data_IF_893292199904
#
_entry.id   IF_893292199904
#
_cell.length_a   1.000
_cell.length_b   1.000
_cell.length_c   1.000
_cell.angle_alpha   90.00
_cell.angle_beta   90.00
_cell.angle_gamma   90.00
#
_symmetry.space_group_name_H-M   'P 1'
#
loop_
_entity.id
_entity.type
_entity.pdbx_description
1 polymer ?
#
# COMPACT_ATOMS: atom_id res chain seq x y z
N UNK A 1 -29.15 8.57 3.82
CA UNK A 1 -28.55 10.01 3.73
C UNK A 1 -28.64 9.74 2.42
N UNK A 2 -28.61 10.88 1.38
CA UNK A 2 -28.61 11.33 0.34
C UNK A 2 -27.52 12.58 0.02
N UNK A 3 -26.66 12.57 -1.13
CA UNK A 3 -25.03 13.76 -1.04
C UNK A 3 -25.31 13.99 -2.35
N UNK A 4 -26.79 13.86 -3.76
CA UNK A 4 -26.02 14.19 -4.89
C UNK A 4 -24.67 15.45 -4.64
N UNK A 5 -24.13 14.91 -5.56
CA UNK A 5 -22.40 15.67 -5.76
C UNK A 5 -22.57 15.92 -7.92
N UNK A 6 -22.71 16.70 -8.08
CA UNK A 6 -22.25 17.48 -9.02
C UNK A 6 -20.88 17.66 -9.98
N UNK A 7 -19.86 17.92 -8.77
CA UNK A 7 -18.66 17.70 -9.23
C UNK A 7 -17.91 17.37 -8.20
N UNK A 8 -16.93 16.18 -8.90
CA UNK A 8 -16.12 15.04 -7.97
C UNK A 8 -14.53 15.13 -8.03
N UNK A 9 -14.21 15.84 -7.45
CA UNK A 9 -12.38 15.78 -7.27
C UNK A 9 -11.91 14.00 -6.77
N UNK A 10 -11.15 13.25 -7.74
CA UNK A 10 -10.47 12.30 -7.24
C UNK A 10 -9.13 12.24 -7.15
N UNK A 11 -8.01 12.05 -6.25
CA UNK A 11 -6.88 12.20 -5.96
C UNK A 11 -6.04 10.21 -5.89
N UNK A 12 -5.26 10.62 -7.25
CA UNK A 12 -4.50 10.02 -7.33
C UNK A 12 -4.66 9.46 -8.84
N UNK A 13 -4.19 8.63 -9.84
CA UNK A 13 -4.86 7.66 -10.84
C UNK A 13 -3.40 6.45 -11.39
N UNK A 14 -4.29 6.05 -9.97
CA UNK A 14 -3.63 4.49 -9.62
C UNK A 14 -5.14 3.79 -9.99
N UNK A 15 -4.88 2.61 -9.72
CA UNK A 15 -6.11 1.18 -10.08
C UNK A 15 -7.89 2.09 -9.62
N UNK A 16 -7.14 2.20 -8.05
CA UNK A 16 -7.95 3.35 -7.20
C UNK A 16 -9.24 4.31 -7.89
N UNK A 17 -8.19 5.34 -8.22
CA UNK A 17 -8.66 6.37 -9.03
C UNK A 17 -9.20 6.39 -10.52
N UNK A 18 -8.64 5.83 -11.71
CA UNK A 18 -8.78 5.40 -12.58
C UNK A 18 -10.82 4.84 -12.72
N UNK A 19 -10.95 3.64 -11.59
CA UNK A 19 -12.25 3.13 -11.65
C UNK A 19 -13.17 4.10 -10.96
N UNK A 20 -12.37 4.67 -9.89
CA UNK A 20 -13.39 5.61 -9.24
C UNK A 20 -13.88 6.95 -10.56
N UNK A 21 -12.96 6.87 -11.39
CA UNK A 21 -13.43 8.50 -12.01
C UNK A 21 -14.52 8.33 -12.98
N UNK A 22 -13.67 6.60 -13.95
CA UNK A 22 -14.96 5.86 -14.76
C UNK A 22 -16.00 5.56 -14.27
N UNK A 23 -16.44 5.56 -13.20
CA UNK A 23 -17.87 4.81 -12.74
C UNK A 23 -18.71 6.26 -11.75
N UNK A 24 -17.63 7.39 -12.00
CA UNK A 24 -18.54 8.61 -11.48
C UNK A 24 -18.75 9.45 -12.63
N UNK A 25 -18.03 9.43 -13.83
CA UNK A 25 -18.35 9.65 -15.17
C UNK A 25 -19.44 8.82 -15.41
N UNK A 26 -19.50 7.84 -15.54
CA UNK A 26 -20.93 6.96 -16.05
C UNK A 26 -22.03 7.68 -15.49
N UNK A 27 -21.92 8.07 -14.27
CA UNK A 27 -23.37 8.41 -13.39
C UNK A 27 -23.70 9.53 -14.16
N UNK A 28 -22.86 10.21 -14.86
CA UNK A 28 -23.07 11.88 -15.35
C UNK A 28 -22.62 12.84 -14.15
N UNK A 29 -21.81 12.85 -13.43
CA UNK A 29 -20.77 13.62 -12.43
C UNK A 29 -19.83 13.99 -12.72
N UNK A 30 -19.91 15.52 -13.02
CA UNK A 30 -18.21 16.10 -13.14
C UNK A 30 -17.16 15.30 -12.77
N UNK A 31 -15.93 15.07 -13.30
CA UNK A 31 -14.78 14.66 -12.22
C UNK A 31 -13.47 15.04 -12.82
N UNK A 32 -12.37 15.49 -11.98
CA UNK A 32 -11.29 16.17 -12.38
C UNK A 32 -10.85 14.92 -11.18
N UNK A 33 -9.59 14.17 -12.08
CA UNK A 33 -8.78 13.73 -11.61
C UNK A 33 -7.23 14.09 -11.25
N UNK A 34 -6.50 13.99 -10.15
CA UNK A 34 -5.37 14.76 -9.89
C UNK A 34 -4.45 13.36 -9.74
N UNK A 35 -3.12 13.73 -10.74
CA UNK A 35 -1.93 12.60 -10.23
C UNK A 35 -0.73 13.31 -10.56
N UNK A 36 0.17 13.38 -9.20
CA UNK A 36 1.18 14.09 -9.53
C UNK A 36 2.15 13.14 -10.11
N UNK A 37 2.25 12.13 -10.87
CA UNK A 37 2.86 11.64 -12.06
C UNK A 37 2.75 11.91 -13.25
N UNK A 38 3.73 11.97 -14.19
CA UNK A 38 3.17 11.98 -15.58
C UNK A 38 2.41 11.40 -16.40
N UNK A 39 2.18 10.59 -15.59
CA UNK A 39 1.24 9.08 -16.28
C UNK A 39 0.57 8.45 -15.17
N UNK A 40 -0.73 7.91 -15.69
CA UNK A 40 -1.35 6.75 -14.74
C UNK A 40 -0.63 5.69 -14.40
N UNK A 41 -0.74 4.89 -13.67
CA UNK A 41 -0.32 3.23 -13.29
C UNK A 41 0.18 3.55 -11.51
N UNK A 42 0.05 4.31 -10.82
CA UNK A 42 0.41 3.99 -9.56
C UNK A 42 1.41 3.46 -9.27
N UNK A 43 1.57 2.29 -8.07
CA UNK A 43 2.40 1.62 -7.71
C UNK A 43 3.05 0.87 -8.80
N UNK A 44 1.96 0.52 -10.18
CA UNK A 44 3.21 -0.67 -11.12
C UNK A 44 3.86 0.36 -12.00
N UNK A 45 3.84 1.92 -11.75
CA UNK A 45 4.88 2.40 -12.50
C UNK A 45 6.18 2.10 -11.87
N UNK A 46 7.08 1.67 -13.43
CA UNK A 46 8.63 1.65 -12.62
C UNK A 46 8.86 2.94 -12.91
N UNK A 47 10.06 3.46 -11.74
CA UNK A 47 11.02 4.34 -11.98
C UNK A 47 12.59 4.30 -11.49
N UNK A 48 13.39 4.26 -12.40
CA UNK A 48 14.61 3.80 -11.69
C UNK A 48 15.47 4.47 -10.62
N UNK A 49 14.83 5.58 -10.74
CA UNK A 49 15.32 6.71 -9.61
C UNK A 49 15.12 6.56 -8.03
N UNK A 50 15.37 6.61 -7.09
CA UNK A 50 14.91 5.96 -5.82
C UNK A 50 14.37 7.29 -5.01
N UNK A 51 13.56 7.13 -4.61
CA UNK A 51 12.72 8.19 -3.74
C UNK A 51 13.70 8.81 -2.64
N UNK A 52 13.55 10.10 -2.12
CA UNK A 52 14.59 10.62 -0.76
C UNK A 52 14.18 9.16 0.19
N UNK A 53 15.34 9.31 0.37
CA UNK A 53 15.70 8.65 1.99
C UNK A 53 14.61 9.29 3.34
N UNK A 54 14.19 8.21 3.75
CA UNK A 54 12.83 8.52 5.14
C UNK A 54 13.83 8.70 6.24
N UNK A 55 13.57 9.41 7.30
CA UNK A 55 13.96 9.60 8.22
C UNK A 55 14.01 8.41 9.63
N UNK A 56 15.08 8.18 9.69
CA UNK A 56 15.46 7.55 11.44
C UNK A 56 15.66 7.59 12.40
N UNK A 57 14.30 7.71 13.35
CA UNK A 57 13.06 7.22 13.32
C UNK A 57 11.86 7.50 12.33
N UNK A 58 11.33 6.77 11.75
CA UNK A 58 9.87 7.12 11.04
C UNK A 58 9.54 8.84 11.03
N UNK A 59 9.24 9.66 10.17
CA UNK A 59 8.38 10.50 10.35
C UNK A 59 7.23 10.77 10.85
N UNK A 60 6.99 11.85 11.30
CA UNK A 60 5.74 11.93 12.20
C UNK A 60 4.19 11.71 10.80
N UNK A 61 3.20 11.26 11.03
CA UNK A 61 2.30 10.58 10.11
C UNK A 61 1.77 11.96 9.10
N UNK A 62 1.63 12.91 9.82
CA UNK A 62 1.37 14.34 9.47
C UNK A 62 2.37 14.71 8.25
N UNK A 63 3.26 14.62 8.21
CA UNK A 63 4.94 14.98 7.44
C UNK A 63 5.15 13.99 7.09
N UNK A 64 4.79 12.52 6.39
CA UNK A 64 5.67 11.32 6.18
C UNK A 64 5.86 11.67 4.87
N UNK A 65 5.13 12.62 3.96
CA UNK A 65 5.69 12.60 2.48
C UNK A 65 6.91 14.07 2.63
N UNK A 66 7.19 14.53 3.64
CA UNK A 66 7.90 16.17 3.71
C UNK A 66 9.29 15.11 4.31
N UNK A 67 10.07 14.95 3.09
CA UNK A 67 11.41 14.40 3.63
C UNK A 67 12.68 15.70 3.59
N UNK A 68 13.73 15.57 4.33
CA UNK A 68 14.50 16.01 4.30
C UNK A 68 15.80 15.94 3.11
N UNK A 69 15.52 16.50 2.05
CA UNK A 69 16.47 16.94 1.52
C UNK A 69 17.61 17.09 2.03
N UNK A 70 18.94 16.82 1.69
CA UNK A 70 20.25 17.31 1.68
C UNK A 70 20.62 18.08 0.66
N UNK A 71 20.96 19.75 0.67
CA UNK A 71 20.38 20.69 -0.54
C UNK A 71 21.41 20.53 -1.63
N UNK A 72 22.42 18.98 -1.16
CA UNK A 72 23.24 18.77 -2.90
C UNK A 72 22.24 18.05 -3.76
N UNK A 73 21.43 17.49 -3.79
CA UNK A 73 21.08 16.55 -5.36
C UNK A 73 20.40 17.23 -6.06
N UNK A 74 20.73 17.09 -7.08
CA UNK A 74 19.98 17.70 -8.37
C UNK A 74 18.78 16.48 -8.68
N UNK A 75 17.80 17.15 -9.14
CA UNK A 75 16.72 16.78 -9.53
C UNK A 75 15.96 16.61 -7.75
N UNK A 76 16.17 16.91 -6.89
CA UNK A 76 15.14 17.21 -5.07
C UNK A 76 13.87 17.35 -5.51
N UNK A 77 13.70 18.61 -6.32
CA UNK A 77 12.40 18.89 -6.36
C UNK A 77 11.19 17.91 -7.60
N UNK A 78 11.80 17.50 -8.30
CA UNK A 78 11.06 16.45 -9.20
C UNK A 78 10.94 15.08 -8.10
N UNK A 79 11.45 14.63 -7.05
CA UNK A 79 11.98 13.69 -6.45
C UNK A 79 10.67 14.44 -5.13
N UNK A 80 10.49 15.23 -4.76
CA UNK A 80 9.38 15.62 -3.93
C UNK A 80 8.01 15.82 -4.47
N UNK A 81 7.48 16.52 -5.65
CA UNK A 81 6.67 16.35 -6.56
C UNK A 81 6.30 15.42 -6.54
N UNK A 82 6.64 14.30 -7.18
CA UNK A 82 6.47 12.91 -7.76
C UNK A 82 7.53 11.85 -7.37
N UNK A 83 7.53 11.49 -5.69
CA UNK A 83 8.55 10.32 -5.42
C UNK A 83 8.21 9.41 -5.94
N UNK A 84 8.94 8.75 -6.29
CA UNK A 84 9.16 7.45 -6.62
C UNK A 84 8.48 6.60 -6.07
N UNK A 85 7.85 5.34 -6.65
CA UNK A 85 6.88 3.79 -5.57
C UNK A 85 7.83 3.51 -5.44
N UNK A 86 7.30 2.05 -5.06
CA UNK A 86 7.91 1.02 -4.35
C UNK A 86 8.24 -0.15 -5.55
N UNK A 87 8.10 0.29 -6.87
CA UNK A 87 8.11 -0.64 -8.22
C UNK A 87 9.35 -0.93 -8.11
N UNK A 88 9.95 -2.40 -8.26
CA UNK A 88 10.99 -2.73 -8.62
C UNK A 88 11.12 -3.66 -9.81
N UNK A 89 11.99 -3.56 -10.67
CA UNK A 89 12.35 -4.44 -12.20
C UNK A 89 11.54 -6.01 -12.18
N UNK A 90 12.06 -6.79 -11.50
CA UNK A 90 11.41 -7.63 -11.17
C UNK A 90 9.65 -8.11 -10.45
N UNK A 91 9.44 -6.47 -10.20
CA UNK A 91 7.85 -6.99 -9.68
C UNK A 91 6.79 -7.48 -10.57
N UNK A 92 5.89 -8.61 -10.04
CA UNK A 92 5.07 -9.31 -10.09
C UNK A 92 3.92 -8.99 -9.68
N UNK A 93 2.69 -9.08 -10.03
CA UNK A 93 1.38 -9.56 -9.57
C UNK A 93 1.29 -11.00 -8.68
N UNK A 94 0.97 -11.00 -7.42
CA UNK A 94 1.00 -11.89 -6.75
C UNK A 94 -0.25 -12.44 -6.48
N UNK A 95 -1.35 -11.96 -7.03
CA UNK A 95 -3.07 -12.76 -7.35
C UNK A 95 -3.10 -12.58 -8.71
N UNK A 96 -3.71 -13.64 -9.43
CA UNK A 96 -3.80 -13.97 -10.49
C UNK A 96 -4.47 -12.37 -11.71
N UNK A 97 -3.91 -12.35 -12.70
CA UNK A 97 -4.96 -11.82 -13.76
C UNK A 97 -6.13 -12.00 -13.89
N UNK A 98 -6.52 -13.30 -14.06
CA UNK A 98 -8.12 -13.67 -13.88
C UNK A 98 -8.97 -13.06 -12.69
N UNK A 99 -7.91 -12.71 -11.69
CA UNK A 99 -8.70 -11.77 -10.52
C UNK A 99 -8.41 -10.66 -10.32
N UNK A 100 -7.51 -9.79 -11.12
CA UNK A 100 -7.21 -8.28 -11.28
C UNK A 100 -8.45 -7.49 -12.39
N UNK A 101 -8.69 -8.44 -13.35
CA UNK A 101 -9.59 -8.42 -14.50
C UNK A 101 -11.28 -7.60 -14.50
N UNK A 102 -11.32 -5.78 -14.38
CA UNK A 102 -12.19 -5.19 -14.20
C UNK A 102 -13.27 -5.41 -15.30
N UNK A 103 -14.71 -5.10 -15.12
CA UNK A 103 -15.59 -4.65 -15.67
C UNK A 103 -15.33 -3.87 -17.18
N UNK A 104 -14.60 -2.97 -17.03
CA UNK A 104 -13.99 -1.31 -17.57
C UNK A 104 -13.03 -2.25 -18.91
N UNK A 105 -12.26 -3.41 -18.75
CA UNK A 105 -11.30 -3.19 -19.36
C UNK A 105 -10.77 -4.95 -19.09
N UNK A 106 -10.34 -5.59 -19.80
CA UNK A 106 -9.87 -6.75 -19.81
C UNK A 106 -8.62 -7.35 -20.19
N UNK A 107 -7.48 -8.16 -20.21
CA UNK A 107 -6.32 -8.09 -20.08
C UNK A 107 -6.67 -9.11 -21.63
N UNK A 108 -4.87 -9.06 -22.97
CA UNK A 108 -5.57 -9.47 -24.18
C UNK A 108 -5.78 -10.84 -23.71
N UNK A 109 -6.41 -11.92 -24.53
CA UNK A 109 -6.09 -13.52 -24.50
C UNK A 109 -4.90 -13.90 -24.26
N UNK A 110 -4.60 -14.83 -24.06
CA UNK A 110 -3.29 -15.35 -23.40
C UNK A 110 -2.84 -14.89 -22.37
N UNK A 111 -3.02 -13.65 -22.28
CA UNK A 111 -2.12 -13.26 -20.66
C UNK A 111 -2.09 -14.06 -19.43
N UNK A 112 -1.30 -14.41 -19.07
CA UNK A 112 -0.23 -15.25 -17.98
C UNK A 112 -0.67 -14.49 -16.84
N UNK A 113 -0.89 -15.50 -15.82
CA UNK A 113 -1.37 -14.96 -14.50
C UNK A 113 -0.78 -14.69 -13.63
N UNK A 114 0.79 -14.59 -13.71
CA UNK A 114 1.78 -13.75 -13.22
C UNK A 114 2.12 -12.88 -14.13
N UNK A 115 2.21 -11.67 -13.98
CA UNK A 115 2.85 -10.71 -14.96
C UNK A 115 3.73 -9.58 -14.31
N UNK A 116 4.35 -8.76 -15.07
CA UNK A 116 5.22 -8.05 -14.61
C UNK A 116 4.89 -6.72 -14.52
N UNK A 117 4.84 -6.09 -13.21
CA UNK A 117 4.87 -4.15 -13.22
C UNK A 117 4.03 -3.71 -14.45
N UNK A 118 5.13 -3.85 -15.71
CA UNK A 118 4.70 -2.93 -16.77
C UNK A 118 3.45 -3.35 -17.56
N UNK A 119 3.18 -4.58 -17.86
CA UNK A 119 1.58 -5.24 -18.18
C UNK A 119 1.01 -4.88 -17.26
N UNK A 120 0.26 -4.82 -15.70
CA UNK A 120 -0.70 -4.11 -15.06
C UNK A 120 -0.55 -2.99 -15.51
N UNK A 121 0.92 -1.71 -15.75
CA UNK A 121 0.93 -0.33 -15.44
C UNK A 121 0.44 -0.28 -16.93
N UNK A 122 0.46 -0.83 -17.92
CA UNK A 122 -0.02 -0.69 -19.16
C UNK A 122 -1.40 -0.97 -19.43
N UNK A 123 -1.92 -1.92 -18.53
CA UNK A 123 -3.74 -2.21 -18.53
C UNK A 123 -4.04 -1.05 -17.63
N UNK A 124 -4.24 -0.49 -16.61
CA UNK A 124 -4.41 0.54 -15.96
C UNK A 124 -4.11 1.63 -17.31
N UNK A 125 -3.06 2.30 -17.96
CA UNK A 125 -3.23 3.35 -18.71
C UNK A 125 -4.30 2.90 -19.57
N UNK A 126 -4.07 1.53 -20.58
CA UNK A 126 -5.49 1.72 -21.25
C UNK A 126 -6.89 1.68 -20.84
N UNK A 127 -6.95 1.16 -19.72
CA UNK A 127 -7.91 1.27 -18.46
C UNK A 127 -8.77 3.11 -18.79
N UNK A 128 -7.59 3.71 -18.76
CA UNK A 128 -7.87 5.44 -18.56
C UNK A 128 -8.60 6.18 -19.97
N UNK A 129 -7.73 5.59 -21.13
CA UNK A 129 -8.23 5.65 -22.44
C UNK A 129 -9.58 5.16 -23.07
N UNK A 130 -9.48 3.66 -22.78
CA UNK A 130 -10.82 2.82 -22.91
C UNK A 130 -12.42 3.75 -22.35
N UNK A 131 -11.79 4.63 -20.64
CA UNK A 131 -13.04 4.95 -20.35
C UNK A 131 -13.11 6.83 -20.55
N UNK A 132 -12.36 7.23 -21.02
CA UNK A 132 -11.76 8.32 -20.87
C UNK A 132 -11.65 9.10 -19.80
N UNK A 133 -10.76 8.13 -18.91
CA UNK A 133 -10.25 9.02 -17.87
C UNK A 133 -8.84 9.90 -17.98
N UNK A 134 -8.16 9.73 -19.02
CA UNK A 134 -7.26 10.04 -19.49
C UNK A 134 -7.53 11.88 -19.57
N UNK A 135 -8.42 12.12 -19.63
CA UNK A 135 -8.71 13.52 -20.41
C UNK A 135 -9.45 14.29 -19.21
N UNK A 136 -9.53 13.31 -18.21
CA UNK A 136 -10.14 13.97 -16.88
C UNK A 136 -9.13 14.27 -15.97
N UNK A 137 -7.71 13.92 -16.52
CA UNK A 137 -6.80 13.71 -15.59
C UNK A 137 -5.57 15.04 -15.31
N UNK A 138 -5.50 15.47 -14.59
CA UNK A 138 -4.45 16.59 -14.63
C UNK A 138 -3.34 15.98 -13.76
N UNK A 139 -2.05 15.34 -14.64
CA UNK A 139 -1.07 15.00 -14.68
C UNK A 139 -0.41 16.03 -14.13
N UNK A 140 1.00 15.38 -13.48
CA UNK A 140 2.06 16.27 -13.12
C UNK A 140 1.28 17.30 -11.99
N UNK A 141 0.72 16.68 -11.12
CA UNK A 141 -0.27 17.71 -10.46
C UNK A 141 -0.67 17.43 -8.95
N UNK A 142 0.31 17.98 -8.08
CA UNK A 142 0.44 17.21 -6.71
C UNK A 142 -0.43 18.19 -5.69
N UNK A 143 -1.42 17.11 -4.76
CA UNK A 143 -2.99 17.75 -3.88
C UNK A 143 -1.86 17.69 -2.92
N UNK A 144 -1.52 19.02 -2.62
CA UNK A 144 -0.73 19.82 -1.18
C UNK A 144 -1.78 19.95 0.48
N UNK A 145 -3.16 20.26 -0.12
CA UNK A 145 -4.37 20.60 0.86
C UNK A 145 -5.19 20.31 0.08
N UNK A 146 -6.61 19.55 1.34
CA UNK A 146 -7.45 19.20 0.81
C UNK A 146 -9.07 20.21 2.20
N UNK A 147 -9.26 21.08 2.22
CA UNK A 147 -10.07 21.33 3.13
C UNK A 147 -11.82 21.42 2.66
N UNK A 148 -12.70 21.38 3.68
CA UNK A 148 -13.93 21.72 3.46
C UNK A 148 -14.60 22.63 3.90
N UNK A 149 -14.89 23.88 3.15
CA UNK A 149 -15.14 25.28 3.68
C UNK A 149 -16.87 25.27 3.50
N UNK A 150 -17.56 25.43 4.85
CA UNK A 150 -18.82 25.05 4.68
C UNK A 150 -19.53 24.16 3.51
N UNK A 151 -20.21 23.64 2.34
CA UNK A 151 -20.38 22.32 1.90
C UNK A 151 -19.58 22.35 0.67
N UNK A 152 -18.76 22.73 0.17
CA UNK A 152 -18.05 22.57 -0.85
C UNK A 152 -16.28 22.24 -0.27
N UNK A 153 -15.79 21.26 -1.09
CA UNK A 153 -14.37 20.90 -0.77
C UNK A 153 -13.53 22.23 -1.93
N UNK A 154 -12.22 22.18 -1.41
CA UNK A 154 -11.39 23.26 -1.68
C UNK A 154 -10.24 22.14 -2.18
N UNK A 155 -9.49 22.19 -3.54
CA UNK A 155 -8.42 21.46 -3.62
C UNK A 155 -7.28 22.38 -3.73
N UNK A 156 -6.36 22.66 -3.42
CA UNK A 156 -5.13 23.44 -3.07
C UNK A 156 -4.15 22.78 -3.49
N UNK A 157 -4.18 22.95 -5.67
CA UNK A 157 -3.29 22.88 -6.46
C UNK A 157 -3.90 23.53 -7.98
N UNK A 158 -5.22 23.85 -7.72
CA UNK A 158 -6.15 24.52 -9.29
C UNK A 158 -6.77 25.55 -8.52
N UNK A 159 -6.90 25.56 -7.33
CA UNK A 159 -8.43 26.76 -6.47
C UNK A 159 -9.74 25.90 -7.08
N UNK A 160 -9.92 24.90 -7.28
CA UNK A 160 -11.11 23.53 -7.73
C UNK A 160 -11.61 23.94 -6.47
N UNK A 161 -12.86 23.97 -6.35
CA UNK A 161 -14.23 23.39 -5.81
C UNK A 161 -14.63 22.50 -6.14
N UNK A 162 -15.37 21.37 -5.63
CA UNK A 162 -16.09 20.28 -5.34
C UNK A 162 -17.07 19.88 -4.03
N UNK A 163 -18.04 19.34 -4.72
CA UNK A 163 -18.97 19.10 -3.60
C UNK A 163 -18.48 17.57 -2.66
N UNK A 164 -17.74 16.83 -3.64
CA UNK A 164 -16.98 15.52 -2.83
C UNK A 164 -15.26 15.22 -3.52
N UNK A 165 -14.66 14.51 -2.38
CA UNK A 165 -13.73 13.65 -2.65
C UNK A 165 -13.81 12.71 -2.38
N UNK A 166 -12.68 12.34 -3.55
CA UNK A 166 -12.28 10.36 -3.73
C UNK A 166 -11.13 10.54 -3.60
N UNK A 167 -10.69 10.43 -2.40
CA UNK A 167 -9.32 9.81 -1.96
C UNK A 167 -8.92 8.43 -2.31
N UNK A 168 -8.38 8.13 -3.49
CA UNK A 168 -7.22 6.83 -4.34
C UNK A 168 -6.01 6.95 -3.97
N UNK A 169 -5.36 7.65 -3.73
CA UNK A 169 -3.75 8.09 -3.59
C UNK A 169 -2.83 6.85 -3.03
N UNK A 170 -3.55 5.92 -2.64
CA UNK A 170 -2.46 4.31 -2.16
C UNK A 170 -2.09 4.69 -1.01
N UNK A 171 -1.53 3.72 -0.11
CA UNK A 171 -0.89 3.53 1.19
C UNK A 171 0.55 3.01 0.85
N UNK A 172 1.30 2.80 0.39
CA UNK A 172 2.59 2.35 0.26
C UNK A 172 3.80 3.72 -0.11
N UNK A 173 3.19 5.18 0.32
CA UNK A 173 4.08 5.81 -0.20
C UNK A 173 5.32 6.14 1.41
N UNK A 174 4.81 6.01 2.54
CA UNK A 174 5.38 6.64 4.27
C UNK A 174 6.32 5.21 4.28
N UNK A 175 7.41 5.29 4.49
CA UNK A 175 8.75 3.51 4.99
C UNK A 175 7.86 4.04 6.45
N UNK A 176 7.85 2.78 7.17
CA UNK A 176 7.89 2.36 8.44
C UNK A 176 9.38 1.89 8.81
N UNK A 177 9.78 2.81 9.19
CA UNK A 177 11.49 2.38 9.94
C UNK A 177 10.87 2.38 11.38
N UNK A 178 11.48 1.00 11.79
CA UNK A 178 11.22 0.54 13.25
C UNK A 178 12.31 1.37 14.25
N UNK A 179 11.76 2.00 15.26
CA UNK A 179 12.89 2.35 16.54
C UNK A 179 13.77 1.47 17.02
N UNK A 180 14.59 0.59 16.28
CA UNK A 180 15.17 -0.14 17.18
C UNK A 180 16.79 0.25 17.57
N UNK A 181 17.46 -0.67 18.69
CA UNK A 181 18.27 1.00 19.28
C UNK A 181 19.35 -0.15 18.12
N UNK A 182 20.06 1.31 17.46
CA UNK A 182 21.73 1.31 16.77
C UNK A 182 20.56 1.28 15.40
N UNK A 183 19.91 1.19 15.16
CA UNK A 183 19.71 1.19 13.40
C UNK A 183 19.80 2.59 12.49
N UNK A 184 19.41 3.95 13.81
CA UNK A 184 19.92 4.94 12.94
C UNK A 184 21.33 5.24 13.16
N UNK A 185 22.12 4.63 14.21
CA UNK A 185 23.68 4.85 13.97
C UNK A 185 24.03 4.13 12.55
N UNK A 186 23.72 2.66 12.58
CA UNK A 186 23.61 1.96 11.18
C UNK A 186 24.24 2.86 9.56
N UNK A 187 22.64 3.60 9.85
CA UNK A 187 22.26 4.23 9.14
C UNK A 187 23.01 5.67 8.55
N UNK A 188 23.42 6.08 9.37
CA UNK A 188 24.18 6.88 9.21
C UNK A 188 25.86 6.77 9.02
N UNK A 189 26.31 5.57 9.56
CA UNK A 189 27.95 5.10 9.69
C UNK A 189 27.67 4.38 8.07
N UNK A 190 26.76 3.81 7.94
CA UNK A 190 26.76 2.35 6.67
C UNK A 190 25.45 3.21 5.54
N UNK A 191 25.17 4.69 4.83
CA UNK A 191 24.32 5.19 4.60
C UNK A 191 23.52 4.26 2.84
N UNK A 192 24.38 3.48 2.43
CA UNK A 192 24.21 2.66 0.99
C UNK A 192 24.08 1.08 1.82
N UNK A 193 24.24 0.62 2.60
CA UNK A 193 24.29 -0.63 3.14
C UNK A 193 22.87 -0.61 4.38
N UNK A 194 21.80 0.67 3.96
CA UNK A 194 20.70 0.24 5.30
C UNK A 194 20.12 0.93 4.24
N UNK A 195 19.01 0.14 3.66
CA UNK A 195 17.82 0.71 2.76
C UNK A 195 16.09 0.63 3.56
N UNK A 196 15.45 1.14 3.36
CA UNK A 196 14.05 1.23 3.08
C UNK A 196 13.90 -0.09 1.73
N UNK A 197 12.95 -0.75 1.82
CA UNK A 197 12.52 -1.80 0.45
C UNK A 197 12.06 -0.83 -0.65
N UNK A 198 11.40 0.05 0.19
CA UNK A 198 10.93 1.23 -0.97
C UNK A 198 12.15 1.80 -2.70
N UNK A 199 13.35 1.98 -1.15
CA UNK A 199 14.37 1.99 -2.24
C UNK A 199 15.38 0.96 -2.82
N UNK A 200 14.43 -0.42 -3.05
CA UNK A 200 14.97 -1.04 -3.53
C UNK A 200 14.72 -1.03 -5.31
N UNK A 201 15.52 -1.40 -6.08
CA UNK A 201 15.29 -1.15 -7.32
C UNK A 201 15.45 -2.20 -8.09
N UNK A 202 16.21 -3.09 -8.20
CA UNK A 202 17.03 -4.58 -8.87
C UNK A 202 18.25 -4.96 -7.95
N UNK A 203 18.85 -6.27 -8.01
CA UNK A 203 19.63 -6.80 -7.67
C UNK A 203 21.01 -6.83 -7.94
N UNK A 204 21.02 -5.50 -8.48
CA UNK A 204 22.31 -5.34 -8.82
C UNK A 204 23.47 -5.15 -7.55
N UNK A 205 24.86 -5.78 -8.03
CA UNK A 205 25.72 -5.76 -6.87
C UNK A 205 25.60 -6.55 -5.74
N UNK A 206 24.52 -7.66 -6.02
CA UNK A 206 24.33 -8.56 -5.11
C UNK A 206 25.08 -9.64 -4.87
N UNK A 207 26.10 -9.95 -5.56
CA UNK A 207 26.69 -10.95 -5.47
C UNK A 207 28.25 -11.69 -5.00
N UNK A 208 28.21 -12.41 -4.38
CA UNK A 208 29.03 -12.82 -3.13
C UNK A 208 28.19 -12.00 -1.46
N UNK A 209 27.30 -11.54 -1.56
CA UNK A 209 27.21 -10.50 -0.19
C UNK A 209 25.91 -11.40 0.39
N UNK A 210 26.24 -11.05 1.67
CA UNK A 210 25.16 -11.72 2.74
C UNK A 210 23.75 -10.31 2.83
N UNK A 211 22.37 -10.14 2.31
CA UNK A 211 21.56 -9.38 2.50
C UNK A 211 20.66 -9.85 4.39
N UNK A 212 20.54 -8.63 4.80
CA UNK A 212 19.50 -9.04 6.11
C UNK A 212 18.32 -8.48 5.70
N UNK A 213 17.33 -8.98 5.82
CA UNK A 213 16.18 -9.02 5.41
C UNK A 213 15.10 -8.39 6.50
N UNK A 214 14.65 -7.49 7.22
CA UNK A 214 13.52 -7.56 8.54
C UNK A 214 12.50 -6.89 8.26
N UNK A 215 11.64 -8.52 8.35
CA UNK A 215 10.69 -8.39 7.88
C UNK A 215 9.68 -9.75 7.21
N UNK A 216 8.87 -10.51 7.46
CA UNK A 216 8.51 -11.63 7.99
C UNK A 216 7.59 -11.94 6.35
N UNK A 217 6.77 -10.66 5.60
CA UNK A 217 5.74 -10.54 4.63
C UNK A 217 5.68 -10.55 3.36
N UNK A 218 5.00 -10.18 2.56
CA UNK A 218 5.43 -9.90 1.26
C UNK A 218 6.76 -9.50 0.40
N UNK A 219 7.35 -8.53 0.69
CA UNK A 219 8.29 -7.98 -0.05
C UNK A 219 9.41 -8.57 0.68
N UNK A 220 9.88 -8.88 1.60
CA UNK A 220 11.21 -9.61 2.45
C UNK A 220 10.95 -10.87 1.57
N UNK A 221 10.28 -11.76 1.21
CA UNK A 221 9.99 -12.73 0.62
C UNK A 221 10.44 -12.51 -0.86
N UNK A 222 9.50 -11.71 -1.25
CA UNK A 222 9.68 -11.32 -2.76
C UNK A 222 11.39 -11.19 -3.34
N UNK A 223 11.92 -10.01 -2.78
CA UNK A 223 13.33 -9.49 -2.68
C UNK A 223 14.32 -10.59 -1.84
N UNK A 224 14.00 -11.68 -1.44
CA UNK A 224 14.33 -12.90 -1.17
C UNK A 224 15.00 -13.48 -1.99
N UNK A 225 13.60 -14.22 -2.87
CA UNK A 225 13.46 -14.39 -4.32
C UNK A 225 14.76 -13.63 -5.56
N UNK A 226 14.55 -12.71 -5.71
CA UNK A 226 15.28 -11.51 -6.33
C UNK A 226 16.74 -11.94 -5.85
N UNK A 227 17.29 -11.35 -4.87
CA UNK A 227 18.54 -11.69 -4.52
C UNK A 227 19.04 -13.49 -4.68
N UNK A 228 18.09 -14.18 -4.60
CA UNK A 228 18.53 -15.44 -4.20
C UNK A 228 19.46 -16.05 -5.74
N UNK A 229 19.57 -15.27 -6.80
CA UNK A 229 20.25 -15.87 -7.92
C UNK A 229 22.14 -15.37 -7.45
N UNK A 230 22.10 -14.21 -7.17
CA UNK A 230 22.99 -13.75 -7.05
C UNK A 230 23.98 -13.33 -5.81
N UNK A 231 23.11 -13.50 -4.47
CA UNK A 231 23.72 -13.05 -3.20
C UNK A 231 24.20 -14.64 -2.43
N UNK A 232 24.53 -14.33 -1.98
CA UNK A 232 25.40 -15.92 -1.20
C UNK A 232 24.69 -16.14 -0.48
N UNK A 233 24.08 -15.57 0.94
CA UNK A 233 22.76 -15.85 1.47
C UNK A 233 22.04 -14.74 2.22
N UNK A 234 20.54 -14.81 2.16
CA UNK A 234 19.55 -13.91 2.43
C UNK A 234 19.21 -14.25 3.86
N UNK A 235 19.38 -13.81 4.82
CA UNK A 235 18.95 -13.76 6.13
C UNK A 235 17.08 -12.69 6.74
N UNK A 236 16.33 -13.68 7.01
CA UNK A 236 15.15 -12.74 7.08
C UNK A 236 14.78 -12.94 8.90
N UNK A 237 14.75 -11.82 9.31
CA UNK A 237 14.21 -11.11 10.62
C UNK A 237 12.92 -10.97 10.86
N UNK A 238 12.11 -11.97 11.38
CA UNK A 238 10.34 -11.97 11.58
C UNK A 238 10.70 -12.29 12.78
N UNK A 239 8.84 -11.49 13.41
CA UNK A 239 8.75 -11.35 14.60
C UNK A 239 7.36 -12.40 14.70
N UNK A 240 7.25 -13.93 14.33
CA UNK A 240 6.24 -14.71 13.82
C UNK A 240 5.40 -13.63 14.21
N UNK A 241 4.43 -13.04 12.98
CA UNK A 241 3.39 -12.17 12.64
C UNK A 241 2.16 -12.77 12.14
N UNK A 242 1.23 -12.22 12.53
CA UNK A 242 -0.20 -12.55 11.54
C UNK A 242 -0.24 -12.48 9.93
N UNK A 243 1.06 -11.60 9.56
CA UNK A 243 1.17 -11.55 8.06
C UNK A 243 2.77 -12.25 8.13
N UNK A 244 3.33 -12.77 8.26
CA UNK A 244 4.40 -13.55 8.04
C UNK A 244 3.87 -14.42 7.35
N UNK A 245 4.99 -14.79 5.95
CA UNK A 245 4.48 -15.49 4.97
C UNK A 245 5.45 -17.68 5.43
N UNK A 246 4.90 -18.17 4.99
CA UNK A 246 5.20 -19.31 5.26
C UNK A 246 6.87 -19.74 4.80
N UNK A 247 7.79 -20.43 5.50
CA UNK A 247 9.06 -20.71 5.25
C UNK A 247 9.11 -21.52 3.73
N UNK A 248 8.25 -22.09 3.30
CA UNK A 248 7.99 -22.88 1.93
C UNK A 248 8.03 -21.80 0.71
N UNK A 249 7.91 -20.43 0.81
CA UNK A 249 8.06 -19.68 0.07
C UNK A 249 8.94 -19.24 0.11
N UNK A 250 10.13 -19.36 0.55
CA UNK A 250 11.73 -18.43 1.06
C UNK A 250 12.14 -19.44 -0.09
N UNK A 251 13.44 -19.16 -0.91
CA UNK A 251 14.48 -19.47 -1.75
C UNK A 251 15.36 -20.60 -1.11
N UNK A 252 16.37 -21.46 -1.66
CA UNK A 252 17.10 -22.38 -0.60
C UNK A 252 18.16 -21.42 -0.06
N UNK A 253 18.49 -20.57 -0.07
CA UNK A 253 19.69 -19.88 0.46
C UNK A 253 18.96 -18.15 0.92
N UNK A 254 17.96 -18.63 1.57
CA UNK A 254 17.45 -18.17 2.64
C UNK A 254 17.19 -18.56 3.74
N UNK A 255 17.41 -18.07 5.03
CA UNK A 255 17.35 -18.27 6.44
C UNK A 255 16.81 -17.51 7.30
N UNK A 256 15.69 -18.37 8.17
CA UNK A 256 14.98 -17.21 9.31
C UNK A 256 15.78 -17.30 10.50
N UNK A 257 15.37 -16.09 11.23
CA UNK A 257 16.36 -15.59 12.26
C UNK A 257 14.77 -15.04 13.52
N UNK A 258 15.20 -15.08 14.47
CA UNK A 258 14.46 -14.13 15.30
C UNK A 258 13.88 -12.91 15.18
N UNK A 259 13.14 -11.90 16.24
CA UNK A 259 13.26 -10.64 15.56
C UNK A 259 14.67 -9.85 16.21
N UNK A 260 15.23 -9.19 15.86
CA UNK A 260 16.47 -7.94 16.48
C UNK A 260 16.21 -7.17 17.54
N UNK A 261 16.46 -6.67 18.37
CA UNK A 261 16.17 -6.09 19.36
C UNK A 261 17.51 -5.36 19.60
N UNK A 262 18.93 -5.18 18.50
CA UNK A 262 19.36 -4.06 18.58
C UNK A 262 20.60 -4.07 17.89
N UNK A 263 21.02 -3.33 16.79
CA UNK A 263 22.23 -3.05 16.13
C UNK A 263 23.39 -2.35 17.07
N UNK A 264 24.50 -3.32 16.93
CA UNK A 264 25.59 -3.32 17.84
C UNK A 264 26.21 -2.52 17.16
N UNK A 265 27.22 -1.57 18.11
CA UNK A 265 28.09 -0.17 17.68
C UNK A 265 29.17 -1.47 16.78
N UNK A 266 29.51 -0.27 15.45
CA UNK A 266 30.78 -0.94 14.89
C UNK A 266 32.03 -1.29 15.42
N UNK A 267 32.77 -1.82 15.40
CA UNK A 267 34.14 -2.85 16.19
C UNK A 267 35.11 -1.68 15.80
N UNK A 268 34.87 -1.00 14.76
CA UNK A 268 35.80 -0.24 14.17
C UNK A 268 35.85 1.41 13.76
N UNK A 269 36.66 2.16 13.88
CA UNK A 269 36.44 3.89 13.48
C UNK A 269 37.32 3.59 12.36
N UNK A 270 37.06 2.91 11.41
CA UNK A 270 37.20 2.60 10.04
C UNK A 270 36.16 3.30 9.03
N UNK A 271 35.41 4.16 8.68
CA UNK A 271 34.44 4.50 8.05
C UNK A 271 34.85 4.53 6.54
N UNK A 272 36.21 5.37 6.41
CA UNK A 272 36.35 5.65 5.25
C UNK A 272 37.13 5.05 4.29
N UNK A 273 37.07 3.53 4.58
CA UNK A 273 37.71 2.82 3.67
C UNK A 273 37.13 1.23 3.90
N UNK A 274 35.60 1.09 3.97
CA UNK A 274 34.77 0.09 3.75
C UNK A 274 34.72 -0.50 2.17
N UNK A 275 35.05 -1.22 1.76
CA UNK A 275 35.07 -1.98 0.27
C UNK A 275 33.63 -2.58 0.42
N UNK A 276 32.96 -2.18 -0.65
CA UNK A 276 31.59 -2.43 -0.92
C UNK A 276 31.18 -4.61 -1.07
N UNK A 277 32.74 -4.79 -1.36
CA UNK A 277 32.40 -6.33 -0.70
C UNK A 277 32.98 -6.98 0.80
N UNK A 278 33.06 -6.29 1.54
CA UNK A 278 33.24 -6.45 3.46
C UNK A 278 31.98 -6.22 3.73
N UNK A 279 31.32 -7.10 4.32
CA UNK A 279 30.47 -7.39 5.60
C UNK A 279 30.23 -5.61 6.33
N UNK A 280 29.79 -5.47 6.86
CA UNK A 280 29.59 -4.40 7.98
C UNK A 280 30.43 -4.70 9.20
N UNK A 281 31.27 -4.41 10.05
CA UNK A 281 32.16 -4.69 10.87
C UNK A 281 31.53 -3.89 12.31
N UNK A 282 29.89 -5.01 12.29
CA UNK A 282 29.39 -4.85 13.61
C UNK A 282 28.30 -6.19 13.48
N UNK A 283 27.80 -6.16 14.56
CA UNK A 283 26.74 -7.71 14.68
C UNK A 283 25.00 -6.99 15.33
N UNK A 284 24.59 -7.92 14.91
CA UNK A 284 23.02 -7.89 14.95
C UNK A 284 22.65 -8.72 16.11
N UNK A 285 21.88 -8.20 17.02
CA UNK A 285 21.51 -9.07 18.33
C UNK A 285 20.09 -9.34 18.21
N UNK A 286 19.49 -10.43 18.15
CA UNK A 286 18.42 -11.15 18.03
C UNK A 286 17.72 -11.56 19.72
N UNK A 287 16.30 -11.44 19.43
CA UNK A 287 15.73 -11.87 20.88
C UNK A 287 16.10 -12.70 21.59
N UNK A 288 16.40 -13.90 21.03
CA UNK A 288 16.85 -15.07 21.67
C UNK A 288 18.41 -14.92 22.22
N UNK A 289 19.16 -14.10 22.38
CA UNK A 289 20.59 -13.30 22.54
C UNK A 289 21.10 -13.58 21.61
N UNK A 290 21.14 -14.98 20.67
CA UNK A 290 22.11 -14.96 19.54
C UNK A 290 22.58 -13.90 18.71
N UNK A 291 23.86 -13.64 18.23
CA UNK A 291 24.32 -12.16 17.31
C UNK A 291 24.56 -12.83 16.22
N UNK A 292 24.28 -12.10 15.28
CA UNK A 292 24.41 -12.11 13.33
C UNK A 292 25.46 -11.02 13.33
N UNK A 293 26.16 -11.80 12.56
CA UNK A 293 27.55 -11.33 11.62
C UNK A 293 27.58 -11.44 10.10
N UNK A 294 28.64 -10.83 9.24
CA UNK A 294 28.72 -11.11 8.25
C UNK A 294 27.61 -10.35 7.15
N UNK A 295 26.78 -9.80 7.86
CA UNK A 295 26.25 -8.99 7.29
C UNK A 295 26.63 -7.55 6.04
N UNK A 296 26.32 -7.88 5.32
CA UNK A 296 26.52 -6.75 3.84
C UNK A 296 25.55 -5.44 3.52
N UNK A 297 24.30 -5.71 3.22
CA UNK A 297 23.28 -5.25 3.38
C UNK A 297 22.13 -5.09 4.10
N UNK A 298 21.05 -4.44 4.77
CA UNK A 298 20.24 -4.41 5.53
C UNK A 298 19.11 -3.58 5.13
N UNK A 299 17.84 -4.42 4.24
CA UNK A 299 16.40 -4.20 3.57
C UNK A 299 15.70 -3.70 4.91
N UNK A 300 14.49 -3.48 5.45
CA UNK A 300 13.77 -2.81 6.11
C UNK A 300 12.74 -3.22 5.50
N UNK A 301 12.14 -4.35 5.15
CA UNK A 301 10.83 -5.06 4.84
C UNK A 301 9.83 -4.96 5.70
N UNK A 302 9.45 -3.48 6.44
CA UNK A 302 8.54 -3.32 7.85
C UNK A 302 7.40 -2.56 6.83
N UNK A 303 6.99 -2.38 6.10
CA UNK A 303 5.90 -1.97 5.65
C UNK A 303 5.90 0.10 5.96
N UNK A 304 4.21 -0.07 5.48
CA UNK A 304 4.18 1.13 4.92
C UNK A 304 3.31 1.80 6.58
N UNK A 305 3.12 3.50 6.70
CA UNK A 305 2.11 4.07 7.73
C UNK A 305 1.23 4.47 6.85
N UNK A 306 -0.01 4.14 6.98
CA UNK A 306 -0.91 4.80 6.49
C UNK A 306 -1.36 6.62 6.98
N UNK A 307 -1.26 7.06 5.57
CA UNK A 307 -0.78 8.76 5.85
C UNK A 307 -1.86 9.54 4.68
N UNK A 308 -2.21 10.39 5.21
CA UNK A 308 -2.99 11.66 4.14
C UNK A 308 -2.78 13.19 4.31
N UNK A 309 -1.34 13.48 3.91
CA UNK A 309 -0.63 14.57 4.52
C UNK A 309 -1.58 15.71 3.81
N UNK A 310 -2.24 15.47 2.79
CA UNK A 310 -3.30 16.74 1.77
C UNK A 310 -4.46 16.64 2.79
N UNK A 311 -4.92 15.70 4.13
CA UNK A 311 -5.77 15.84 5.01
C UNK A 311 -5.49 16.27 6.02
N UNK A 312 -4.48 17.21 6.88
CA UNK A 312 -3.64 17.17 7.99
C UNK A 312 -4.28 17.46 9.16
N UNK A 313 -5.67 17.97 8.74
CA UNK A 313 -6.66 18.90 9.66
C UNK A 313 -7.50 17.38 10.78
N UNK A 314 -7.48 15.96 9.76
CA UNK A 314 -7.70 14.94 10.04
C UNK A 314 -7.22 13.91 10.54
N UNK A 315 -5.96 14.66 10.64
CA UNK A 315 -4.73 13.55 11.35
C UNK A 315 -4.42 14.16 12.74
N UNK A 316 -3.89 13.15 13.90
CA UNK A 316 -3.02 13.66 15.29
C UNK A 316 -2.29 12.31 15.72
N UNK A 317 -1.13 13.27 14.92
CA UNK A 317 0.06 11.98 15.57
C UNK A 317 0.52 11.68 17.05
N UNK A 318 -0.39 12.11 18.13
CA UNK A 318 -0.17 12.33 19.78
C UNK A 318 -1.33 11.26 20.23
N UNK A 319 -2.26 11.61 19.08
CA UNK A 319 -3.19 10.34 19.79
C UNK A 319 -3.10 8.74 19.47
N UNK A 320 -3.19 7.88 20.42
CA UNK A 320 -2.93 6.71 20.26
C UNK A 320 -4.19 5.99 19.50
N UNK A 321 -3.76 4.91 19.08
CA UNK A 321 -4.97 4.43 17.50
C UNK A 321 -6.40 3.78 18.47
N UNK A 322 -6.76 3.68 19.68
CA UNK A 322 -7.63 3.25 20.44
C UNK A 322 -8.41 4.15 21.05
N UNK A 323 -7.56 5.77 21.09
CA UNK A 323 -8.69 6.85 21.42
C UNK A 323 -8.69 7.71 20.23
N UNK A 324 -8.76 7.46 19.16
CA UNK A 324 -9.06 8.44 17.90
C UNK A 324 -10.62 8.79 18.31
N UNK A 325 -10.99 10.11 18.01
CA UNK A 325 -12.43 10.29 17.83
C UNK A 325 -13.33 10.04 16.78
N UNK A 326 -14.09 10.59 16.95
CA UNK A 326 -14.73 10.71 15.25
C UNK A 326 -14.48 11.25 14.25
N UNK A 327 -13.64 11.90 14.54
CA UNK A 327 -13.05 13.58 13.32
C UNK A 327 -11.97 12.89 13.09
N UNK A 328 -11.30 12.41 13.83
CA UNK A 328 -9.71 11.71 13.00
C UNK A 328 -9.79 10.68 11.88
N UNK A 329 -9.14 10.82 10.97
CA UNK A 329 -8.78 9.96 9.94
C UNK A 329 -7.59 8.81 10.53
N UNK A 330 -6.56 9.92 10.85
CA UNK A 330 -5.32 8.96 11.15
C UNK A 330 -4.45 9.42 12.23
N UNK A 331 -4.01 8.49 12.99
CA UNK A 331 -3.55 8.73 14.35
C UNK A 331 -2.16 8.29 13.83
N UNK A 332 -1.57 7.02 14.46
CA UNK A 332 -0.37 5.96 14.51
C UNK A 332 -0.21 5.41 13.00
N UNK A 333 -1.01 5.93 12.35
CA UNK A 333 -0.43 5.07 10.67
C UNK A 333 -0.85 3.97 10.47
N UNK A 334 -1.23 3.22 11.90
CA UNK A 334 -1.65 1.69 11.35
C UNK A 334 -2.86 1.25 10.73
N UNK A 335 -4.04 2.05 11.04
CA UNK A 335 -5.63 2.06 10.44
C UNK A 335 -5.65 3.33 9.54
N UNK A 336 -6.57 3.93 8.55
CA UNK A 336 -8.06 4.86 8.29
C UNK A 336 -8.94 4.55 10.00
N UNK A 337 -9.36 5.56 10.56
CA UNK A 337 -10.82 5.76 11.18
C UNK A 337 -11.70 6.20 10.59
N UNK A 338 -13.14 5.64 11.35
CA UNK A 338 -14.01 6.27 10.93
C UNK A 338 -14.33 5.81 9.67
N UNK A 339 -14.26 4.91 8.78
CA UNK A 339 -15.05 4.49 7.48
C UNK A 339 -15.46 3.99 7.59
N UNK A 340 -17.05 3.96 7.21
CA UNK A 340 -18.07 3.24 6.82
C UNK A 340 -17.88 2.56 5.64
N UNK A 341 -17.81 0.95 6.03
CA UNK A 341 -17.41 -0.19 4.86
C UNK A 341 -15.70 0.38 3.90
N UNK A 342 -14.73 0.74 5.02
CA UNK A 342 -13.88 1.44 4.38
C UNK A 342 -13.70 2.11 3.59
N UNK A 343 -15.17 2.79 3.55
CA UNK A 343 -14.81 3.61 1.67
C UNK A 343 -15.46 5.20 2.15
N UNK A 344 -17.02 5.13 3.34
CA UNK A 344 -17.52 6.40 3.83
C UNK A 344 -16.94 7.21 5.03
N UNK A 345 -16.58 8.50 4.99
CA UNK A 345 -15.83 9.25 6.27
C UNK A 345 -17.40 9.35 6.99
N UNK A 346 -17.47 8.64 7.84
CA UNK A 346 -18.92 8.81 9.15
C UNK A 346 -19.31 10.62 9.38
N UNK A 347 -18.13 10.86 9.90
CA UNK A 347 -18.82 12.65 9.86
C UNK A 347 -18.77 13.53 8.76
N UNK A 348 -18.49 13.38 7.41
CA UNK A 348 -18.55 13.70 6.37
C UNK A 348 -18.75 13.07 4.94
N UNK A 349 -19.81 12.17 4.43
CA UNK A 349 -19.37 11.04 3.70
C UNK A 349 -19.41 11.96 2.08
N UNK A 350 -19.58 13.33 1.99
CA UNK A 350 -18.88 13.48 0.91
C UNK A 350 -17.15 13.20 0.69
N UNK A 351 -16.57 13.23 1.74
CA UNK A 351 -15.44 12.50 1.83
C UNK A 351 -15.07 10.74 1.87
N UNK A 352 -14.77 10.05 0.25
CA UNK A 352 -14.79 8.94 0.12
C UNK A 352 -13.38 8.35 0.18
N UNK A 353 -12.92 7.29 -0.08
CA UNK A 353 -11.68 6.27 0.21
C UNK A 353 -11.82 5.38 -1.03
N UNK A 354 -11.16 5.08 -2.00
CA UNK A 354 -10.71 3.88 -2.90
C UNK A 354 -9.81 3.15 -2.93
N UNK A 355 -9.24 1.81 -2.21
CA UNK A 355 -8.63 1.10 -2.38
C UNK A 355 -7.84 1.15 -0.79
N UNK A 356 -8.61 1.10 0.49
CA UNK A 356 -7.97 1.28 1.55
C UNK A 356 -8.11 -0.30 2.10
N UNK A 357 -8.54 -1.45 1.93
CA UNK A 357 -8.52 -2.76 2.05
C UNK A 357 -7.20 -3.49 1.50
N UNK A 358 -7.07 -4.52 2.43
CA UNK A 358 -5.49 -5.40 1.52
C UNK A 358 -5.70 -7.14 1.88
N UNK A 359 -4.87 -7.63 1.06
CA UNK A 359 -4.99 -9.20 1.24
C UNK A 359 -6.40 -9.36 0.48
N UNK A 360 -6.68 -8.75 -0.49
CA UNK A 360 -7.52 -8.81 -1.29
C UNK A 360 -7.12 -9.04 -3.34
N UNK A 361 -8.15 -9.04 -3.96
CA UNK A 361 -7.75 -8.95 -5.39
C UNK A 361 -7.99 -7.61 -5.85
N UNK A 362 -7.08 -6.88 -5.75
CA UNK A 362 -6.99 -5.57 -5.37
C UNK A 362 -8.27 -4.52 -6.80
N UNK A 363 -7.51 -4.36 -7.95
CA UNK A 363 -8.91 -4.21 -9.23
C UNK A 363 -10.11 -4.49 -8.85
N UNK A 364 -10.34 -5.60 -9.04
CA UNK A 364 -12.00 -6.03 -9.19
C UNK A 364 -12.37 -5.55 -7.82
N UNK A 365 -11.78 -5.46 -6.80
CA UNK A 365 -12.44 -4.90 -5.46
C UNK A 365 -12.89 -3.48 -5.62
N UNK A 366 -11.62 -3.07 -5.84
CA UNK A 366 -11.83 -0.99 -5.88
C UNK A 366 -12.55 -0.99 -6.71
N UNK A 367 -12.58 -1.60 -8.24
CA UNK A 367 -13.98 -1.27 -8.87
C UNK A 367 -15.29 -1.28 -7.95
N UNK A 368 -15.80 -2.34 -7.32
CA UNK A 368 -17.09 -2.63 -7.04
C UNK A 368 -17.16 -1.16 -5.79
N UNK A 369 -15.79 -1.23 -4.66
CA UNK A 369 -15.89 0.34 -4.10
C UNK A 369 -16.00 1.47 -4.59
N UNK A 370 -15.73 1.81 -6.26
CA UNK A 370 -15.91 2.59 -6.72
C UNK A 370 -17.11 2.84 -7.53
N UNK A 371 -18.11 1.63 -7.87
CA UNK A 371 -19.56 1.64 -8.10
C UNK A 371 -20.72 1.95 -7.02
N UNK A 372 -19.86 1.23 -5.61
CA UNK A 372 -20.99 2.12 -4.70
C UNK A 372 -20.63 3.36 -4.42
N UNK A 373 -19.55 4.24 -4.45
CA UNK A 373 -19.17 5.59 -4.54
C UNK A 373 -20.28 6.60 -5.38
N UNK A 374 -20.45 5.94 -7.00
CA UNK A 374 -20.68 6.63 -7.92
C UNK A 374 -22.16 6.95 -7.65
N UNK A 375 -22.86 5.41 -6.99
CA UNK A 375 -24.16 5.42 -6.85
C UNK A 375 -24.41 5.98 -5.75
N UNK A 376 -24.04 6.26 -4.42
CA UNK A 376 -24.31 6.86 -3.59
C UNK A 376 -23.64 8.75 -4.16
N UNK A 377 -22.54 9.15 -4.58
CA UNK A 377 -22.94 10.39 -4.66
C UNK A 377 -23.47 10.95 -5.69
N UNK A 378 -24.09 9.78 -6.89
CA UNK A 378 -24.92 10.46 -7.86
C UNK A 378 -26.27 10.73 -7.02
N UNK A 379 -26.63 9.97 -5.97
CA UNK A 379 -28.36 9.65 -5.15
C UNK A 379 -29.20 9.24 -5.59
N UNK A 380 -28.14 7.42 -6.59
CA UNK A 380 -28.46 6.74 -6.67
C UNK A 380 -28.95 5.63 -5.30
N UNK A 381 -28.26 5.67 -4.36
CA UNK A 381 -28.04 4.67 -3.84
C UNK A 381 -27.77 5.21 -2.21
N UNK A 382 -28.63 5.10 -1.03
CA UNK A 382 -28.80 6.02 0.17
C UNK A 382 -27.33 5.10 1.08
N UNK A 383 -26.83 6.13 2.17
CA UNK A 383 -25.86 5.46 2.73
C UNK A 383 -26.88 5.60 4.20
N UNK A 384 -26.49 4.51 4.71
CA UNK A 384 -27.13 4.37 6.37
C UNK A 384 -27.35 5.45 7.08
N UNK A 385 -28.03 5.84 8.56
CA UNK A 385 -27.94 6.56 9.89
C UNK A 385 -26.79 6.84 10.10
N UNK A 386 -26.00 7.90 10.10
CA UNK A 386 -24.72 8.51 10.84
C UNK A 386 -24.73 7.12 12.08
N UNK A 387 -25.52 6.84 12.94
CA UNK A 387 -25.63 6.28 14.08
C UNK A 387 -25.67 4.81 13.73
N UNK A 388 -26.11 4.43 12.51
CA UNK A 388 -26.22 3.17 12.33
C UNK A 388 -24.97 2.39 11.79
N UNK A 389 -24.03 3.56 10.60
CA UNK A 389 -22.71 3.44 10.19
C UNK A 389 -22.16 3.74 11.46
N UNK A 390 -22.06 4.42 12.55
CA UNK A 390 -21.22 4.55 13.64
C UNK A 390 -21.38 2.79 14.43
N UNK A 391 -22.24 2.75 14.39
CA UNK A 391 -22.60 1.15 14.97
C UNK A 391 -21.87 -0.26 14.45
N UNK A 392 -21.83 -0.03 12.93
CA UNK A 392 -21.86 -0.90 12.40
C UNK A 392 -19.97 -0.98 12.74
N UNK A 393 -19.44 0.61 12.47
CA UNK A 393 -17.76 0.59 12.85
C UNK A 393 -17.14 0.35 13.63
N UNK A 394 -18.23 0.25 15.18
CA UNK A 394 -17.62 -0.13 16.56
C UNK A 394 -17.85 -1.31 16.83
N UNK A 395 -19.03 -2.18 16.08
CA UNK A 395 -18.77 -3.53 16.11
C UNK A 395 -17.64 -4.36 15.16
N UNK A 396 -17.31 -3.13 14.42
CA UNK A 396 -15.88 -3.97 13.37
C UNK A 396 -14.50 -3.63 14.46
N UNK A 397 -14.61 -2.73 15.53
CA UNK A 397 -13.46 -2.52 16.25
C UNK A 397 -13.59 -3.60 17.08
N UNK A 398 -14.63 -3.87 18.03
CA UNK A 398 -14.51 -4.81 18.69
C UNK A 398 -14.43 -6.43 18.07
N UNK A 399 -14.42 -6.35 17.28
CA UNK A 399 -14.05 -7.91 16.19
C UNK A 399 -13.04 -7.81 15.68
N UNK A 400 -12.22 -7.18 15.42
CA UNK A 400 -11.28 -7.05 14.57
C UNK A 400 -9.70 -6.38 15.30
N UNK A 401 -10.08 -5.72 16.79
CA UNK A 401 -9.40 -4.52 17.23
C UNK A 401 -8.76 -3.39 16.47
N UNK A 402 -8.20 -3.00 17.02
CA UNK A 402 -7.79 -1.39 16.23
C UNK A 402 -6.24 -2.05 15.56
N UNK A 403 -5.57 -1.24 14.77
CA UNK A 403 -4.18 -1.65 13.85
C UNK A 403 -4.79 -2.10 12.53
N UNK A 404 -3.38 -2.92 12.10
CA UNK A 404 -3.13 -3.02 11.17
C UNK A 404 -3.96 -3.96 10.41
N UNK A 405 -4.05 -5.03 10.80
CA UNK A 405 -5.29 -5.90 10.55
C UNK A 405 -6.26 -5.82 10.31
N UNK A 406 -7.50 -4.21 11.04
CA UNK A 406 -8.61 -3.59 10.62
C UNK A 406 -8.80 -3.53 9.48
N UNK A 407 -8.15 -3.66 8.09
CA UNK A 407 -8.59 -3.36 6.93
C UNK A 407 -8.69 -4.27 6.21
N UNK A 408 -8.06 -5.52 6.58
CA UNK A 408 -7.59 -6.57 6.00
C UNK A 408 -9.24 -7.65 5.63
N UNK A 409 -9.11 -8.10 4.36
CA UNK A 409 -10.60 -8.89 4.10
C UNK A 409 -9.91 -10.06 3.56
N UNK A 410 -8.83 -10.61 4.30
CA UNK A 410 -8.16 -11.84 3.84
C UNK A 410 -9.22 -12.91 4.15
N UNK A 411 -9.83 -13.90 3.15
CA UNK A 411 -10.71 -14.54 3.27
C UNK A 411 -12.26 -14.27 3.44
N UNK A 412 -12.45 -12.88 3.39
CA UNK A 412 -13.91 -12.49 3.71
C UNK A 412 -14.21 -11.38 2.09
N UNK A 413 -13.39 -11.51 1.11
CA UNK A 413 -12.83 -10.69 0.26
C UNK A 413 -15.12 -10.77 -0.68
N UNK A 414 -14.71 -11.79 -0.91
CA UNK A 414 -16.55 -12.05 -1.59
C UNK A 414 -17.78 -11.49 -0.35
N UNK A 415 -17.60 -11.95 0.21
CA UNK A 415 -18.54 -11.39 1.40
C UNK A 415 -18.81 -9.84 1.40
N UNK A 416 -17.75 -9.31 1.60
CA UNK A 416 -17.73 -8.26 1.50
C UNK A 416 -18.03 -7.56 0.53
N UNK A 417 -17.87 -8.08 -0.78
CA UNK A 417 -18.27 -7.45 -2.55
C UNK A 417 -19.96 -7.73 -2.43
N UNK A 418 -20.51 -9.08 -2.04
CA UNK A 418 -21.67 -9.31 -1.40
C UNK A 418 -22.70 -8.35 -1.15
N UNK A 419 -22.01 -8.12 0.32
CA UNK A 419 -22.66 -7.02 0.88
C UNK A 419 -22.92 -5.80 0.49
N UNK A 420 -22.09 -5.20 -0.42
CA UNK A 420 -21.91 -4.27 -0.55
C UNK A 420 -22.76 -3.78 -1.77
N UNK A 421 -23.22 -4.63 -2.62
CA UNK A 421 -23.66 -4.61 -3.84
C UNK A 421 -25.39 -4.78 -3.60
N UNK A 422 -25.57 -6.10 -2.55
CA UNK A 422 -26.91 -6.04 -1.97
C UNK A 422 -27.20 -4.56 -1.55
N UNK A 423 -26.83 -4.19 -0.60
CA UNK A 423 -27.02 -2.70 -0.23
C UNK A 423 -27.23 -2.04 -1.07
N UNK A 424 -26.59 -1.44 -2.20
CA UNK A 424 -27.14 -0.50 -2.94
C UNK A 424 -27.99 -1.11 -3.81
N UNK A 425 -27.91 -2.44 -4.63
CA UNK A 425 -29.35 -2.91 -5.10
C UNK A 425 -30.22 -2.92 -4.59
N UNK A 426 -30.55 -2.87 -3.60
CA UNK A 426 -31.81 -2.84 -2.83
C UNK A 426 -32.73 -0.98 -2.92
N UNK A 427 -31.33 -0.17 -2.97
CA UNK A 427 -32.44 0.62 -3.47
C UNK A 427 -32.28 1.44 -5.24
N UNK A 428 -31.74 0.79 -5.86
CA UNK A 428 -31.92 0.99 -7.22
C UNK A 428 -33.11 -0.13 -7.40
N UNK A 429 -33.37 -1.55 -7.05
CA UNK A 429 -34.73 -1.90 -7.54
C UNK A 429 -35.90 -1.32 -6.82
N UNK A 430 -35.77 -0.41 -6.02
CA UNK A 430 -37.09 0.46 -5.51
C UNK A 430 -37.20 1.47 -6.83
N UNK A 431 -35.77 2.09 -6.75
CA UNK A 431 -36.08 2.82 -8.35
C UNK A 431 -36.34 2.07 -10.17
N UNK A 432 -36.56 1.07 -9.61
CA UNK A 432 -36.77 0.47 -11.08
C UNK A 432 -35.01 0.69 -12.15
N UNK A 433 -33.81 0.85 -11.33
CA UNK A 433 -32.80 1.04 -12.17
C UNK A 433 -32.09 -0.59 -12.30
N UNK A 434 -31.45 -0.79 -13.07
CA UNK A 434 -30.46 -2.48 -13.27
C UNK A 434 -29.42 -2.56 -12.17
N UNK A 435 -29.59 -3.54 -12.00
CA UNK A 435 -28.62 -4.21 -10.94
C UNK A 435 -27.33 -4.21 -10.88
N UNK A 436 -26.35 -3.36 -9.86
CA UNK A 436 -24.81 -4.08 -10.02
C UNK A 436 -24.79 -5.87 -10.22
N UNK A 437 -23.99 -6.17 -11.02
CA UNK A 437 -23.09 -7.61 -10.34
C UNK A 437 -22.54 -7.49 -10.15
N UNK A 438 -22.31 -8.84 -9.30
CA UNK A 438 -21.26 -9.09 -8.16
C UNK A 438 -20.41 -10.10 -9.57
N UNK A 439 -18.91 -10.84 -8.54
CA UNK A 439 -18.03 -11.20 -9.38
C UNK A 439 -18.36 -12.14 -9.92
N UNK A 440 -17.78 -12.21 -11.08
CA UNK A 440 -18.64 -13.45 -12.18
C UNK A 440 -17.95 -14.85 -12.23
N UNK A 441 -18.54 -15.82 -12.64
CA UNK A 441 -18.12 -16.84 -12.42
C UNK A 441 -16.77 -17.12 -12.57
N UNK A 442 -15.69 -16.74 -14.03
CA UNK A 442 -14.62 -17.16 -13.90
C UNK A 442 -13.18 -16.66 -12.52
N UNK A 443 -13.97 -15.32 -11.72
CA UNK A 443 -13.65 -15.03 -10.72
C UNK A 443 -13.29 -15.86 -9.55
N UNK A 444 -14.62 -16.60 -9.75
CA UNK A 444 -14.78 -17.44 -7.92
C UNK A 444 -14.03 -18.46 -8.50
N UNK A 445 -14.15 -19.31 -10.09
CA UNK A 445 -13.05 -20.28 -10.30
C UNK A 445 -11.57 -20.44 -9.97
N UNK A 446 -10.73 -18.87 -10.39
CA UNK A 446 -9.62 -18.40 -10.35
C UNK A 446 -9.34 -17.98 -8.77
N UNK A 447 -10.42 -17.69 -7.94
CA UNK A 447 -10.32 -17.52 -6.37
C UNK A 447 -10.22 -18.89 -5.91
N UNK A 448 -11.04 -20.04 -5.96
CA UNK A 448 -10.68 -21.37 -5.51
C UNK A 448 -9.33 -21.99 -5.92
N UNK A 449 -8.80 -21.85 -7.26
CA UNK A 449 -7.69 -22.16 -7.22
C UNK A 449 -6.07 -21.62 -6.98
N UNK A 450 -6.66 -20.57 -6.26
CA UNK A 450 -5.61 -19.23 -5.58
C UNK A 450 -5.88 -19.59 -3.75
N UNK A 451 -6.93 -20.07 -3.61
CA UNK A 451 -7.00 -20.44 -1.93
C UNK A 451 -6.26 -22.15 -2.60
N UNK A 452 -6.78 -22.55 -3.04
CA UNK A 452 -6.15 -24.13 -2.83
C UNK A 452 -4.59 -24.42 -2.70
N UNK A 453 -3.92 -23.58 -3.85
CA UNK A 453 -2.53 -23.45 -3.47
C UNK A 453 -1.83 -22.74 -2.20
N UNK A 454 -2.90 -21.49 -1.75
CA UNK A 454 -1.90 -21.29 -0.77
C UNK A 454 -2.78 -22.30 0.11
N UNK A 455 -3.82 -22.89 0.73
CA UNK A 455 -3.52 -24.07 1.36
C UNK A 455 -2.56 -25.12 1.40
N UNK A 456 -2.19 -25.48 0.22
CA UNK A 456 -0.88 -26.46 -0.15
C UNK A 456 0.41 -25.84 0.53
N UNK A 457 0.59 -24.05 0.38
CA UNK A 457 2.00 -23.34 1.23
C UNK A 457 1.82 -23.79 2.34
N UNK A 458 1.12 -23.57 2.95
CA UNK A 458 0.49 -23.33 4.24
C UNK A 458 0.34 -24.64 5.62
N UNK A 459 -0.13 -25.75 4.44
CA UNK A 459 -0.58 -27.38 5.13
C UNK A 459 1.08 -28.11 4.67
N UNK A 460 2.11 -27.20 4.08
CA UNK A 460 3.67 -28.06 3.70
C UNK A 460 4.56 -26.85 3.91
N UNK A 461 4.55 -26.28 5.09
CA UNK A 461 5.57 -25.08 4.71
C UNK A 461 6.72 -25.19 4.77
N UNK A 462 7.45 -26.55 4.59
CA UNK A 462 8.96 -26.44 4.30
C UNK A 462 10.06 -26.56 5.38
N UNK A 463 11.05 -26.86 5.32
CA UNK A 463 11.82 -26.94 5.92
C UNK A 463 12.33 -25.74 6.56
N UNK A 464 12.10 -25.49 7.40
CA UNK A 464 12.80 -23.58 8.20
C UNK A 464 14.17 -23.87 8.13
N UNK A 465 15.18 -23.47 7.54
CA UNK A 465 16.85 -22.93 7.53
C UNK A 465 16.27 -21.94 8.57
N UNK A 466 16.98 -22.33 9.94
CA UNK A 466 17.23 -21.11 10.49
C UNK A 466 19.07 -21.58 10.59
N UNK A 467 19.11 -19.91 10.87
CA UNK A 467 20.50 -19.73 10.90
C UNK A 467 21.38 -19.76 12.55
N UNK A 468 21.90 -20.66 13.28
CA UNK A 468 22.78 -20.46 14.29
C UNK A 468 23.59 -19.39 14.31
N UNK A 469 23.82 -18.73 15.50
CA UNK A 469 24.61 -17.64 15.64
C UNK A 469 26.14 -18.28 14.73
N UNK A 470 26.07 -16.69 14.11
CA UNK A 470 27.34 -17.10 13.08
C UNK A 470 28.50 -16.00 13.60
N UNK A 471 28.19 -15.60 14.75
CA UNK A 471 29.78 -14.71 15.18
C UNK A 471 30.23 -15.73 16.73
N UNK A 472 31.39 -16.06 16.45
CA UNK A 472 31.99 -16.82 17.82
C UNK A 472 32.63 -15.71 18.75
#
# INVERSE_FOLDING_TARGET
MSFPSNRVAVIGAGISGVVAAAHLKKEGIEVVVFERSSAAGGIWRYDERKPLEPSYSSAKRSRADSVHASEDLEDVESLLHAPPGPCYVGLKNNVSTRLLETTLNQFPPGTEDYVTHDVLCDYIQATTLLTGVHELTQYDTDVRSVIKNGRLWTVETATLQTDAQVVASGHYHAPRIPDTPGLADWKRQFPDRVQHSKLYRKPENAHNKNYLLVGGSVSATDIARELSPYANKTIQSQRNGKFDLPPSMLPDNAYRVDEIVSYDEPRVNTLASLKDTQPIPATVTLKSGAKICDIHHVILCTGYHLTLPFLSQLTSDETPVDQADDTLLVTDGTQFHNLHKDIFFINDPTLAFVGVPFFTATFTLFEFQAMVVAKVLSGQAKLPSKDAMRLEYNVRVETKGYGKAFHSLRDQEASYVKELIAWVNSDLEKAGKERLRGHSDKWHSAKAEQMERMKAFFANPGIERRLEATCL
#
